data_IF_103329089218
#
_entry.id   IF_103329089218
#
_cell.length_a   1.000
_cell.length_b   1.000
_cell.length_c   1.000
_cell.angle_alpha   90.00
_cell.angle_beta   90.00
_cell.angle_gamma   90.00
#
_symmetry.space_group_name_H-M   'P 1'
#
loop_
_entity.id
_entity.type
_entity.pdbx_description
1 polymer ?
#
# COMPACT_ATOMS: atom_id res chain seq x y z
N UNK A 1 10.18 -2.95 -4.68
CA UNK A 1 9.44 -3.09 -4.18
C UNK A 1 9.33 -5.27 -4.44
N UNK A 2 9.32 -6.08 -3.51
CA UNK A 2 8.98 -7.51 -4.34
C UNK A 2 7.85 -7.79 -3.42
N UNK A 3 7.00 -8.23 -3.98
CA UNK A 3 5.63 -8.79 -3.09
C UNK A 3 5.73 -10.15 -3.83
N UNK A 4 5.49 -10.84 -2.79
CA UNK A 4 5.23 -12.87 -2.92
C UNK A 4 3.48 -12.17 -2.03
N UNK A 5 2.87 -12.38 -3.35
CA UNK A 5 1.13 -12.68 -3.49
C UNK A 5 0.46 -13.24 -3.78
N UNK A 6 -0.72 -13.43 -2.81
CA UNK A 6 -1.90 -14.55 -3.31
C UNK A 6 -2.97 -14.16 -3.65
N UNK A 7 -3.56 -14.12 -4.34
CA UNK A 7 -5.68 -13.93 -4.66
C UNK A 7 -6.22 -15.36 -3.91
N UNK A 8 -7.19 -15.01 -2.88
CA UNK A 8 -7.53 -16.19 -2.11
C UNK A 8 -8.59 -15.99 -2.46
N UNK A 9 -9.76 -15.07 -2.79
CA UNK A 9 -10.68 -15.39 -3.26
C UNK A 9 -10.88 -14.10 -4.31
N UNK A 10 -11.80 -14.19 -4.83
CA UNK A 10 -12.54 -13.43 -6.00
C UNK A 10 -14.32 -12.76 -6.36
N UNK A 11 -14.72 -12.20 -5.88
CA UNK A 11 -16.24 -11.69 -6.32
C UNK A 11 -16.45 -10.69 -7.51
N UNK A 12 -17.16 -11.30 -8.62
CA UNK A 12 -17.36 -10.65 -9.50
C UNK A 12 -18.81 -10.33 -10.45
N UNK A 13 -18.98 -8.80 -10.36
CA UNK A 13 -20.29 -8.77 -10.79
C UNK A 13 -20.08 -7.76 -11.73
N UNK A 14 -20.95 -8.12 -13.33
CA UNK A 14 -20.07 -7.43 -14.49
C UNK A 14 -21.89 -7.10 -14.79
N UNK A 15 -22.49 -6.03 -14.59
CA UNK A 15 -23.47 -5.51 -15.04
C UNK A 15 -23.54 -5.51 -16.57
N UNK A 16 -24.73 -4.16 -16.95
CA UNK A 16 -24.52 -4.11 -18.81
C UNK A 16 -23.97 -2.63 -18.17
N UNK A 17 -23.80 -2.01 -17.46
CA UNK A 17 -23.26 -0.53 -17.39
C UNK A 17 -22.50 -0.35 -16.44
N UNK A 18 -22.55 -1.01 -15.46
CA UNK A 18 -21.28 -1.47 -14.49
C UNK A 18 -20.69 -2.39 -13.94
N UNK A 19 -19.54 -2.48 -13.55
CA UNK A 19 -18.87 -3.67 -12.89
C UNK A 19 -18.04 -3.35 -11.39
N UNK A 20 -18.33 -4.63 -10.47
CA UNK A 20 -17.56 -4.63 -9.48
C UNK A 20 -16.61 -5.63 -9.48
N UNK A 21 -15.63 -5.88 -9.05
CA UNK A 21 -14.64 -6.39 -8.86
C UNK A 21 -13.40 -6.41 -7.37
N UNK A 22 -13.86 -7.38 -6.92
CA UNK A 22 -13.03 -7.35 -5.35
C UNK A 22 -11.93 -8.98 -5.19
N UNK A 23 -11.19 -8.45 -4.96
CA UNK A 23 -10.25 -9.71 -4.75
C UNK A 23 -9.64 -9.73 -2.96
N UNK A 24 -9.79 -10.70 -2.48
CA UNK A 24 -9.43 -10.74 -1.00
C UNK A 24 -7.72 -11.21 -1.14
N UNK A 25 -6.62 -10.37 -0.98
CA UNK A 25 -5.36 -10.49 -1.38
C UNK A 25 -4.75 -10.29 0.22
N UNK A 26 -3.44 -11.57 0.04
CA UNK A 26 -2.71 -12.28 0.61
C UNK A 26 -1.52 -11.59 0.60
N UNK A 27 -0.22 -11.22 0.89
CA UNK A 27 1.09 -10.77 0.75
C UNK A 27 1.91 -11.71 1.73
N UNK A 28 2.72 -12.74 1.53
CA UNK A 28 3.19 -13.32 2.72
C UNK A 28 4.28 -12.47 3.10
N UNK A 29 5.24 -12.07 1.99
CA UNK A 29 6.06 -10.51 2.40
C UNK A 29 6.30 -9.96 1.73
N UNK A 30 6.33 -8.38 2.26
CA UNK A 30 6.61 -7.42 1.43
C UNK A 30 7.74 -6.61 1.73
N UNK A 31 8.58 -5.84 1.03
CA UNK A 31 9.21 -5.15 0.99
C UNK A 31 9.33 -4.07 0.06
N UNK A 32 9.45 -2.86 0.79
CA UNK A 32 9.40 -1.95 0.17
C UNK A 32 10.59 -0.65 0.52
N UNK A 33 11.35 -0.09 -0.47
CA UNK A 33 12.44 0.82 -0.38
C UNK A 33 11.93 1.99 -1.02
N UNK A 34 12.15 3.33 -0.16
CA UNK A 34 12.15 4.58 -0.56
C UNK A 34 12.95 5.86 0.25
N UNK A 35 13.06 6.86 -0.35
CA UNK A 35 13.68 8.02 0.23
C UNK A 35 12.60 8.82 1.01
N UNK A 36 12.88 9.08 2.10
CA UNK A 36 11.93 10.60 2.70
C UNK A 36 12.51 11.61 2.81
N UNK A 37 12.05 12.40 2.78
CA UNK A 37 11.98 14.27 3.04
C UNK A 37 11.51 14.73 3.72
N UNK A 38 11.32 14.37 5.24
CA UNK A 38 10.44 14.95 6.13
C UNK A 38 11.06 16.43 7.06
N UNK A 39 10.28 17.85 6.49
CA UNK A 39 10.09 19.14 7.29
C UNK A 39 9.26 19.28 8.48
N UNK A 40 9.75 20.48 9.53
CA UNK A 40 9.04 20.13 10.71
C UNK A 40 8.21 19.21 11.06
N UNK A 41 9.01 17.53 11.02
CA UNK A 41 8.39 16.36 11.41
C UNK A 41 8.44 16.86 13.10
N UNK A 42 7.47 17.22 13.98
CA UNK A 42 7.87 16.91 15.61
C UNK A 42 6.73 16.37 15.54
N UNK A 43 7.23 14.66 16.09
CA UNK A 43 6.49 13.61 16.95
C UNK A 43 6.92 13.58 18.46
N UNK A 44 5.93 13.65 19.17
CA UNK A 44 5.99 13.82 20.67
C UNK A 44 7.45 15.08 21.12
N UNK A 45 7.21 15.81 20.80
CA UNK A 45 8.03 17.12 21.16
C UNK A 45 9.74 17.01 20.62
N UNK A 46 9.96 15.81 20.00
CA UNK A 46 11.04 15.96 19.27
C UNK A 46 10.97 15.97 17.81
N UNK A 47 12.03 16.76 17.29
CA UNK A 47 12.14 16.77 15.99
C UNK A 47 12.71 15.65 15.10
N UNK A 48 12.17 14.96 14.54
CA UNK A 48 12.71 14.12 13.70
C UNK A 48 12.16 14.52 11.93
N UNK A 49 12.91 15.64 11.69
CA UNK A 49 13.08 16.45 10.24
C UNK A 49 14.18 16.00 10.18
N UNK A 50 14.19 15.27 8.41
CA UNK A 50 15.06 14.64 8.00
C UNK A 50 15.39 14.21 6.81
N UNK A 51 16.13 13.90 5.99
CA UNK A 51 16.15 12.57 4.33
C UNK A 51 16.81 11.70 4.46
N UNK A 52 16.25 11.01 3.98
CA UNK A 52 17.51 9.55 3.75
C UNK A 52 16.73 8.37 3.21
N UNK A 53 16.50 7.55 3.64
CA UNK A 53 16.10 6.10 3.11
C UNK A 53 15.44 5.21 4.43
N UNK A 54 14.16 4.66 3.22
CA UNK A 54 13.26 3.82 4.52
C UNK A 54 13.49 2.81 4.34
N UNK A 55 13.69 1.75 4.51
CA UNK A 55 13.14 0.52 4.25
C UNK A 55 12.14 -0.11 5.08
N UNK A 56 11.39 -1.03 4.63
CA UNK A 56 9.93 -1.26 5.03
C UNK A 56 10.01 -2.78 4.91
N UNK A 57 9.83 -3.58 5.49
CA UNK A 57 9.43 -5.11 5.57
C UNK A 57 8.23 -5.37 6.49
N UNK A 58 7.24 -6.26 5.85
CA UNK A 58 6.18 -6.79 6.67
C UNK A 58 5.87 -8.36 6.14
N UNK A 59 5.02 -8.45 6.85
CA UNK A 59 4.77 -10.39 6.73
C UNK A 59 3.62 -10.31 6.99
N UNK A 60 2.54 -11.16 6.11
CA UNK A 60 1.16 -11.70 6.14
C UNK A 60 0.44 -10.30 5.82
N UNK A 61 0.52 -9.73 5.21
CA UNK A 61 -0.47 -8.95 4.61
C UNK A 61 -1.85 -9.50 4.27
N UNK A 62 -2.97 -8.93 4.82
CA UNK A 62 -4.31 -9.06 4.29
C UNK A 62 -4.89 -7.61 3.98
N UNK A 63 -5.60 -8.07 2.70
CA UNK A 63 -6.36 -6.93 2.62
C UNK A 63 -7.44 -7.49 1.27
N UNK A 64 -8.84 -6.53 1.45
CA UNK A 64 -9.52 -6.50 0.32
C UNK A 64 -9.25 -5.56 -0.82
N UNK A 65 -9.01 -5.75 -1.86
CA UNK A 65 -9.30 -4.78 -3.00
C UNK A 65 -10.76 -5.12 -4.03
N UNK A 66 -11.25 -3.64 -3.96
CA UNK A 66 -12.42 -3.63 -4.53
C UNK A 66 -12.08 -2.52 -5.44
N UNK A 67 -12.47 -3.06 -6.90
CA UNK A 67 -12.50 -1.90 -8.58
C UNK A 67 -13.83 -1.85 -8.86
N UNK A 68 -14.12 -1.06 -8.71
CA UNK A 68 -15.58 -0.33 -9.00
C UNK A 68 -15.20 0.66 -10.95
N UNK A 69 -16.40 0.65 -11.47
CA UNK A 69 -16.36 1.32 -12.62
C UNK A 69 -17.29 0.69 -14.22
N UNK A 70 -17.21 1.78 -15.08
CA UNK A 70 -18.50 1.20 -15.92
C UNK A 70 -17.96 0.42 -17.11
N UNK A 71 -18.90 0.23 -17.49
CA UNK A 71 -18.72 -1.04 -18.94
C UNK A 71 -18.96 -0.11 -20.03
N UNK A 72 -17.78 0.31 -21.07
CA UNK A 72 -18.38 0.60 -22.33
C UNK A 72 -18.18 -0.23 -23.24
N UNK A 73 -18.75 0.53 -24.35
CA UNK A 73 -19.36 -0.08 -25.78
C UNK A 73 -18.14 1.00 -26.77
N UNK A 74 -16.92 0.42 -27.49
CA UNK A 74 -16.74 0.74 -28.68
C UNK A 74 -16.67 0.25 -29.68
N UNK A 75 -17.76 0.63 -30.74
CA UNK A 75 -18.24 -0.54 -32.20
C UNK A 75 -18.34 -1.71 -31.21
N UNK A 76 -17.80 -3.25 -31.75
CA UNK A 76 -17.83 -4.41 -31.48
C UNK A 76 -16.97 -4.95 -30.30
N UNK A 77 -16.45 -3.93 -29.52
CA UNK A 77 -15.74 -4.29 -28.20
C UNK A 77 -16.23 -3.52 -27.03
N UNK A 78 -16.26 -4.59 -26.34
CA UNK A 78 -16.69 -4.08 -24.80
C UNK A 78 -15.58 -4.17 -23.84
N UNK A 79 -15.85 -3.15 -23.11
CA UNK A 79 -14.39 -2.92 -22.20
C UNK A 79 -14.79 -2.49 -20.69
N UNK A 80 -13.82 -2.81 -19.62
CA UNK A 80 -14.10 -2.41 -18.39
C UNK A 80 -13.45 -0.94 -17.83
N UNK A 81 -13.95 0.26 -17.76
CA UNK A 81 -13.13 1.24 -17.34
C UNK A 81 -13.19 0.88 -15.65
N UNK A 82 -12.28 0.77 -15.41
CA UNK A 82 -12.04 1.16 -13.58
C UNK A 82 -12.35 2.83 -13.50
N UNK A 83 -13.05 3.12 -12.62
CA UNK A 83 -13.47 4.53 -12.33
C UNK A 83 -13.15 5.11 -10.81
N UNK A 84 -12.94 3.96 -10.32
CA UNK A 84 -12.11 3.97 -8.40
C UNK A 84 -12.37 2.37 -8.17
N UNK A 85 -10.94 2.80 -7.10
CA UNK A 85 -10.09 1.28 -6.71
C UNK A 85 -10.05 1.92 -4.98
N UNK A 86 -10.38 0.69 -4.24
CA UNK A 86 -10.61 0.85 -3.05
C UNK A 86 -10.17 -0.28 -2.15
N UNK A 87 -9.03 -0.23 -0.77
CA UNK A 87 -8.48 -0.72 -0.33
C UNK A 87 -9.12 -1.30 0.65
N UNK A 88 -9.17 -2.18 1.51
CA UNK A 88 -10.62 -2.34 3.14
C UNK A 88 -9.71 -3.46 3.54
N UNK A 89 -9.75 -2.87 5.02
CA UNK A 89 -9.12 -3.88 6.21
C UNK A 89 -7.73 -4.32 5.43
N UNK A 90 -7.21 -3.60 5.49
CA UNK A 90 -5.59 -3.83 5.52
C UNK A 90 -5.24 -4.15 6.82
N UNK A 91 -5.03 -5.28 7.29
CA UNK A 91 -4.24 -5.99 8.41
C UNK A 91 -2.64 -6.46 8.01
N UNK A 92 -1.86 -5.87 8.64
CA UNK A 92 -0.25 -6.56 8.82
C UNK A 92 -0.52 -7.02 10.07
N UNK A 93 0.31 -8.40 10.12
CA UNK A 93 0.71 -9.07 11.22
C UNK A 93 1.87 -8.57 11.67
N UNK A 94 2.88 -8.04 11.05
CA UNK A 94 4.49 -7.65 11.23
C UNK A 94 4.67 -6.58 10.63
N UNK A 95 4.88 -5.31 11.12
CA UNK A 95 5.83 -4.03 10.22
C UNK A 95 7.01 -4.19 11.19
N UNK A 96 8.31 -3.93 10.19
CA UNK A 96 9.30 -3.01 10.71
C UNK A 96 9.67 -2.30 9.68
N UNK A 97 9.84 -0.93 10.18
CA UNK A 97 10.36 -0.23 9.45
C UNK A 97 12.44 0.36 9.97
N UNK A 98 13.20 0.57 8.85
CA UNK A 98 14.14 1.03 8.94
C UNK A 98 14.03 2.35 8.63
N UNK A 99 15.09 3.42 9.05
CA UNK A 99 15.62 4.74 8.37
C UNK A 99 16.95 5.19 8.78
N UNK A 100 17.62 5.39 7.84
CA UNK A 100 18.63 5.92 7.61
C UNK A 100 18.73 7.63 6.84
N UNK A 101 19.62 8.09 7.91
CA UNK A 101 19.36 9.44 7.73
C UNK A 101 20.98 9.47 7.31
N UNK A 102 20.82 10.69 5.99
CA UNK A 102 22.03 11.48 5.25
C UNK A 102 22.67 12.30 6.44
N UNK A 103 21.92 12.84 7.21
CA UNK A 103 22.01 13.54 8.23
C UNK A 103 21.18 13.50 9.73
N UNK A 104 22.36 13.63 10.77
CA UNK A 104 21.99 13.63 12.05
C UNK A 104 21.01 12.35 12.82
N UNK A 105 20.56 12.44 13.70
CA UNK A 105 19.94 11.39 14.55
C UNK A 105 18.63 10.75 14.21
N UNK A 106 17.70 11.35 13.08
CA UNK A 106 16.84 11.70 12.52
C UNK A 106 15.85 9.92 12.59
N UNK A 107 16.62 9.62 11.26
CA UNK A 107 16.50 8.15 11.55
C UNK A 107 16.47 6.93 12.56
N UNK A 108 17.46 7.00 13.18
CA UNK A 108 17.64 6.16 14.29
C UNK A 108 16.24 6.87 15.16
N UNK A 109 15.73 7.77 15.84
CA UNK A 109 14.68 8.38 16.31
C UNK A 109 13.25 7.67 15.64
N UNK A 110 13.53 7.92 14.37
CA UNK A 110 12.24 7.04 13.58
C UNK A 110 12.00 5.74 13.64
N UNK A 111 13.10 4.79 13.26
CA UNK A 111 13.35 3.60 13.29
C UNK A 111 12.61 2.85 15.14
N UNK A 112 13.26 4.12 16.21
CA UNK A 112 12.91 3.57 17.52
C UNK A 112 11.42 3.96 17.38
N UNK A 113 10.83 5.02 17.20
CA UNK A 113 9.26 5.26 17.49
C UNK A 113 8.42 4.06 16.64
N UNK A 114 8.72 4.01 15.56
CA UNK A 114 7.90 3.10 14.58
C UNK A 114 7.77 1.58 14.78
N UNK A 115 8.82 1.07 15.80
CA UNK A 115 8.40 -0.47 16.52
C UNK A 115 8.71 -0.62 17.34
#
# INVERSE_FOLDING_TARGET
GHLSSEIKDVDAKIGESDFSLSFNVFIKNASYEANYDYKGAIFDGVDMSGKGRKVFLGDNFRFTSTFNGVVNQNGDYRYLKITDVSLNGPIIEMAHFTFESEDGKSGELLTKLMN
#
